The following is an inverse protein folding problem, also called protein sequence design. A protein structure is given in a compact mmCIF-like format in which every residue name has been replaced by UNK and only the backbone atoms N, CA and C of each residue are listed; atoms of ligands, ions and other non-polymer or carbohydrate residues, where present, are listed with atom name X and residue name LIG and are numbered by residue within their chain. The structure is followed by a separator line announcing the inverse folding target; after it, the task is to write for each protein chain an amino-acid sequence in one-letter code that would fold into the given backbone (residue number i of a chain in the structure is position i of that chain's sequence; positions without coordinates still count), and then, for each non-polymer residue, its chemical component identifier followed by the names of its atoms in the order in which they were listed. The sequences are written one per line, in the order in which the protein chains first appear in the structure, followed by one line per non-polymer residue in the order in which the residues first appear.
data_IF_071795029711
#
_entry.id   IF_071795029711
#
_cell.length_a   1.000
_cell.length_b   1.000
_cell.length_c   1.000
_cell.angle_alpha   90.00
_cell.angle_beta   90.00
_cell.angle_gamma   90.00
#
_symmetry.space_group_name_H-M   'P 1'
#
loop_
_entity.id
_entity.type
_entity.pdbx_description
1 polymer ?
#
# COMPACT_ATOMS: atom_id res chain seq x y z
N UNK A 1 26.01 26.78 37.39
CA UNK A 1 25.85 25.35 36.58
C UNK A 1 24.88 25.42 36.10
N UNK A 2 24.64 24.91 35.14
CA UNK A 2 23.90 24.20 34.20
C UNK A 2 23.57 22.96 34.73
N UNK A 3 22.21 22.12 35.85
CA UNK A 3 22.47 20.83 35.51
C UNK A 3 21.91 20.05 34.23
N UNK A 4 22.84 19.33 34.10
CA UNK A 4 22.67 18.23 32.92
C UNK A 4 21.75 17.52 33.41
N UNK A 5 20.44 17.23 32.62
CA UNK A 5 19.42 16.33 33.29
C UNK A 5 19.85 15.13 32.95
N UNK A 6 19.83 13.98 34.04
CA UNK A 6 20.50 12.90 34.06
C UNK A 6 19.35 12.46 33.32
N UNK A 7 19.56 11.81 32.07
CA UNK A 7 18.63 10.77 31.43
C UNK A 7 18.99 9.25 31.81
N UNK A 8 18.79 9.11 33.06
CA UNK A 8 19.12 7.80 33.18
C UNK A 8 17.98 7.37 33.01
N UNK A 9 17.36 6.34 32.22
CA UNK A 9 16.14 5.89 31.82
C UNK A 9 16.28 4.92 30.98
N UNK A 10 14.72 4.74 30.63
CA UNK A 10 14.57 3.64 29.88
C UNK A 10 15.40 3.26 28.52
N UNK A 11 15.56 4.59 27.89
CA UNK A 11 16.26 4.22 26.35
C UNK A 11 17.56 5.02 26.98
N UNK A 12 18.05 5.41 27.60
CA UNK A 12 19.46 5.75 27.56
C UNK A 12 20.20 5.44 29.49
N UNK A 13 21.13 4.75 28.95
CA UNK A 13 22.43 4.53 30.55
C UNK A 13 22.76 5.89 31.06
N UNK A 14 23.60 5.40 32.10
CA UNK A 14 24.64 6.66 33.40
C UNK A 14 25.51 7.43 31.83
N UNK A 15 25.93 6.39 30.98
CA UNK A 15 27.36 7.04 30.44
C UNK A 15 26.10 7.55 28.96
N UNK A 16 25.13 8.01 28.97
CA UNK A 16 24.31 8.67 28.07
C UNK A 16 24.52 7.37 26.64
N UNK A 17 24.67 6.31 27.16
CA UNK A 17 24.17 5.43 25.73
C UNK A 17 23.23 4.90 25.07
N UNK A 18 23.26 4.61 23.94
CA UNK A 18 21.36 4.10 23.51
C UNK A 18 21.21 2.42 24.45
N UNK A 19 20.03 1.69 24.86
CA UNK A 19 20.14 0.79 25.55
C UNK A 19 19.24 0.22 24.37
N UNK A 20 19.33 -1.22 24.78
CA UNK A 20 18.63 -2.10 23.93
C UNK A 20 17.20 -2.03 23.54
N UNK A 21 16.49 -1.26 24.76
CA UNK A 21 14.87 -0.53 24.88
C UNK A 21 15.32 0.34 23.66
N UNK A 22 15.80 1.45 23.47
CA UNK A 22 15.82 2.19 22.42
C UNK A 22 16.39 2.04 20.86
N UNK A 23 17.42 0.99 20.77
CA UNK A 23 17.50 0.41 19.44
C UNK A 23 15.98 -0.55 18.96
N UNK A 24 15.54 -1.32 20.18
CA UNK A 24 14.13 -2.34 19.48
C UNK A 24 13.35 -1.17 18.87
N UNK A 25 12.62 0.13 20.24
CA UNK A 25 11.67 1.02 19.28
C UNK A 25 12.23 1.91 18.32
N UNK A 26 13.41 2.03 17.84
CA UNK A 26 14.00 2.24 16.64
C UNK A 26 13.60 1.69 15.69
N UNK A 27 14.56 0.27 15.87
CA UNK A 27 14.18 -0.68 14.58
C UNK A 27 12.71 -0.41 14.19
N UNK A 28 11.65 -1.10 15.26
CA UNK A 28 10.01 -0.75 14.87
C UNK A 28 9.82 0.78 14.21
N UNK A 29 10.16 1.22 14.62
CA UNK A 29 9.48 2.72 13.71
C UNK A 29 9.99 2.50 12.46
N UNK A 30 11.54 1.90 12.21
CA UNK A 30 12.25 2.02 10.80
C UNK A 30 11.10 1.42 9.95
N UNK A 31 10.73 0.30 10.44
CA UNK A 31 10.42 -1.03 9.81
C UNK A 31 8.82 -0.18 9.71
N UNK A 32 8.17 0.48 10.54
CA UNK A 32 6.16 1.16 10.63
C UNK A 32 6.76 2.35 9.30
N UNK A 33 8.05 2.52 9.12
CA UNK A 33 8.00 3.76 8.06
C UNK A 33 8.15 3.16 7.00
N UNK A 34 9.12 2.49 6.45
CA UNK A 34 8.94 1.15 5.51
C UNK A 34 7.60 0.92 4.79
N UNK A 35 7.19 0.64 6.01
CA UNK A 35 5.88 -0.52 5.21
C UNK A 35 4.76 0.75 5.02
N UNK A 36 4.56 1.40 5.84
CA UNK A 36 4.16 2.96 5.27
C UNK A 36 4.13 3.11 3.82
N UNK A 37 5.62 3.69 3.79
CA UNK A 37 6.10 4.06 2.08
C UNK A 37 5.80 3.12 1.21
N UNK A 38 6.45 1.75 0.98
CA UNK A 38 5.16 0.40 0.40
C UNK A 38 4.02 0.75 0.40
N UNK A 39 2.77 0.60 1.18
CA UNK A 39 1.81 1.09 1.37
C UNK A 39 1.28 2.12 0.51
N UNK A 40 1.84 3.91 0.46
CA UNK A 40 1.60 4.50 -0.09
C UNK A 40 2.13 4.02 -1.46
N UNK A 41 2.83 3.71 -2.02
CA UNK A 41 3.07 2.89 -3.56
C UNK A 41 2.32 2.46 -3.97
N UNK A 42 2.12 1.23 -3.15
CA UNK A 42 0.85 0.53 -3.93
C UNK A 42 -0.83 1.20 -4.08
N UNK A 43 -0.58 2.22 -2.71
CA UNK A 43 -2.20 3.09 -3.35
C UNK A 43 -2.08 3.78 -4.34
N UNK A 44 -0.85 4.15 -4.73
CA UNK A 44 -0.73 4.95 -6.12
C UNK A 44 -0.42 4.23 -7.53
N UNK A 45 -0.23 2.54 -7.39
CA UNK A 45 0.05 2.26 -8.65
C UNK A 45 -1.43 1.38 -8.24
N UNK A 46 -1.98 0.70 -7.33
CA UNK A 46 -3.37 0.38 -7.14
C UNK A 46 -4.53 1.15 -6.15
N UNK A 47 -4.48 2.33 -6.71
CA UNK A 47 -5.66 3.36 -6.00
C UNK A 47 -7.14 2.25 -6.01
N UNK A 48 -7.81 2.60 -4.12
CA UNK A 48 -9.10 2.06 -3.69
C UNK A 48 -9.89 2.23 -4.90
N UNK A 49 -10.69 1.25 -4.89
CA UNK A 49 -11.79 1.18 -5.22
C UNK A 49 -13.18 2.66 -5.00
N UNK A 50 -13.89 3.05 -6.18
CA UNK A 50 -14.91 3.52 -5.58
C UNK A 50 -16.06 2.49 -5.13
N UNK A 51 -17.23 3.05 -4.33
CA UNK A 51 -18.32 1.93 -3.94
C UNK A 51 -19.50 3.00 -4.00
N UNK A 52 -20.69 2.37 -4.37
CA UNK A 52 -21.81 2.73 -4.27
C UNK A 52 -22.53 1.76 -3.75
N UNK A 53 -23.60 2.33 -3.00
CA UNK A 53 -24.80 1.14 -2.04
C UNK A 53 -25.90 1.62 -3.18
N UNK A 54 -27.13 0.59 -3.02
CA UNK A 54 -28.28 0.92 -3.39
C UNK A 54 -29.12 -0.45 -2.74
N UNK A 55 -30.64 0.12 -2.51
CA UNK A 55 -31.43 -0.66 -1.91
C UNK A 55 -31.27 -2.12 -2.44
N UNK A 56 -31.59 -2.20 -3.98
CA UNK A 56 -31.49 -3.12 -5.10
C UNK A 56 -30.91 -3.89 -5.65
N UNK A 57 -29.34 -2.99 -5.16
CA UNK A 57 -28.31 -3.81 -5.57
C UNK A 57 -27.25 -4.20 -4.83
N UNK A 58 -27.49 -3.85 -3.64
CA UNK A 58 -26.41 -3.59 -2.63
C UNK A 58 -25.09 -3.13 -2.89
N UNK A 59 -23.95 -3.47 -2.31
CA UNK A 59 -22.78 -2.52 -2.14
C UNK A 59 -22.20 -3.00 -3.72
N UNK A 60 -22.00 -2.20 -4.18
CA UNK A 60 -21.31 -2.05 -5.67
C UNK A 60 -19.82 -1.99 -5.31
N UNK A 61 -18.32 -1.73 -6.17
CA UNK A 61 -17.18 -1.39 -6.91
C UNK A 61 -17.14 -1.03 -7.87
N UNK A 62 -16.71 0.19 -8.54
CA UNK A 62 -15.97 0.78 -9.71
C UNK A 62 -15.08 1.51 -9.48
N UNK A 63 -14.85 1.32 -10.91
CA UNK A 63 -13.33 2.44 -11.30
C UNK A 63 -13.40 3.75 -11.99
N UNK A 64 -13.13 4.94 -11.90
CA UNK A 64 -13.01 5.83 -12.43
C UNK A 64 -11.73 6.70 -12.50
N UNK A 65 -11.89 7.72 -13.41
CA UNK A 65 -10.15 8.59 -13.33
C UNK A 65 -9.80 9.17 -12.19
N UNK A 66 -10.85 9.00 -10.95
CA UNK A 66 -10.57 9.58 -9.58
C UNK A 66 -11.40 8.17 -8.94
N UNK A 67 -10.33 7.51 -8.25
CA UNK A 67 -10.76 6.65 -7.22
C UNK A 67 -9.50 6.88 -6.04
N UNK A 68 -10.43 6.42 -5.02
CA UNK A 68 -9.30 6.49 -3.66
C UNK A 68 -8.43 8.02 -3.38
N UNK A 69 -8.83 8.84 -3.97
CA UNK A 69 -8.76 9.93 -3.60
C UNK A 69 -7.29 10.68 -4.85
N UNK A 70 -6.88 9.44 -5.68
CA UNK A 70 -6.49 9.80 -6.69
C UNK A 70 -6.75 9.82 -8.22
N UNK A 71 -6.32 11.14 -8.52
CA UNK A 71 -6.22 10.94 -10.32
C UNK A 71 -5.01 10.63 -11.12
N UNK A 72 -5.74 10.25 -12.33
CA UNK A 72 -5.12 9.14 -13.24
C UNK A 72 -5.47 9.25 -14.49
N UNK A 73 -5.12 9.27 -15.62
CA UNK A 73 -5.39 9.39 -17.21
C UNK A 73 -5.96 7.53 -17.40
N UNK A 74 -6.13 6.78 -16.72
CA UNK A 74 -6.55 5.87 -17.27
C UNK A 74 -7.73 5.01 -16.03
N UNK A 75 -9.03 4.53 -16.80
CA UNK A 75 -9.63 3.79 -15.47
C UNK A 75 -9.58 2.20 -14.39
N UNK A 76 -9.47 1.45 -16.03
CA UNK A 76 -9.32 0.10 -15.62
C UNK A 76 -10.46 -0.35 -14.54
N UNK A 77 -10.00 -1.79 -13.92
CA UNK A 77 -10.94 -2.33 -13.44
C UNK A 77 -11.29 -2.91 -12.21
N UNK A 78 -12.14 -2.85 -11.43
CA UNK A 78 -11.65 -3.70 -9.84
C UNK A 78 -11.47 -5.08 -9.76
N UNK A 79 -10.67 -5.52 -9.18
CA UNK A 79 -10.00 -6.56 -8.38
C UNK A 79 -10.07 -6.59 -7.09
N UNK A 80 -9.49 -7.64 -6.49
CA UNK A 80 -8.86 -8.07 -5.26
C UNK A 80 -7.08 -7.68 -5.02
N UNK A 81 -6.99 -6.81 -4.49
CA UNK A 81 -6.13 -6.76 -4.18
C UNK A 81 -5.05 -7.19 -2.42
N UNK A 82 -4.28 -8.58 -2.46
CA UNK A 82 -3.75 -8.74 -1.31
C UNK A 82 -2.40 -8.46 -1.10
N UNK A 83 -2.68 -8.49 0.52
CA UNK A 83 -1.54 -7.67 1.20
C UNK A 83 -0.47 -9.01 0.99
N UNK A 84 0.46 -8.27 0.96
CA UNK A 84 1.97 -9.69 0.97
C UNK A 84 1.93 -10.79 2.26
N UNK A 85 1.72 -11.70 2.18
CA UNK A 85 2.40 -12.42 3.72
C UNK A 85 0.74 -12.48 4.30
N UNK A 86 -0.61 -12.19 3.54
CA UNK A 86 -1.78 -12.18 4.34
C UNK A 86 -2.96 -12.26 3.40
N UNK A 87 -4.06 -13.27 3.47
CA UNK A 87 -5.23 -13.79 2.79
C UNK A 87 -6.03 -12.29 2.66
N UNK A 88 -5.54 -11.73 3.62
CA UNK A 88 -6.87 -10.22 3.21
C UNK A 88 -6.29 -9.41 2.02
N UNK A 89 -7.11 -9.23 1.20
CA UNK A 89 -7.82 -8.09 0.43
C UNK A 89 -8.63 -6.87 0.69
N UNK A 90 -7.91 -6.34 -0.53
CA UNK A 90 -9.12 -5.26 -0.59
C UNK A 90 -9.56 -4.59 -2.15
N UNK A 91 -10.53 -4.29 -2.18
CA UNK A 91 -10.99 -3.57 -3.64
C UNK A 91 -9.26 -2.45 -4.49
N UNK A 92 -9.16 -2.89 -5.01
CA UNK A 92 -8.05 -1.71 -5.78
C UNK A 92 -8.50 -2.18 -7.57
N UNK A 93 -8.33 -0.57 -8.06
CA UNK A 93 -8.38 -0.14 -9.32
C UNK A 93 -7.41 -0.45 -10.32
N UNK A 94 -7.26 -1.57 -11.04
CA UNK A 94 -6.28 -2.24 -11.76
C UNK A 94 -6.28 -2.00 -13.11
N UNK A 95 -5.00 -1.38 -13.80
CA UNK A 95 -4.78 -1.38 -15.49
C UNK A 95 -5.10 -2.58 -16.11
N UNK A 96 -5.74 -2.44 -17.17
CA UNK A 96 -6.21 -3.55 -17.60
C UNK A 96 -5.48 -3.65 -19.21
N UNK A 97 -4.97 -2.82 -19.50
CA UNK A 97 -4.41 -1.87 -21.06
C UNK A 97 -3.17 -1.76 -20.73
N UNK A 98 -2.31 -2.07 -21.91
CA UNK A 98 -0.99 -1.43 -21.91
C UNK A 98 0.05 -2.19 -21.16
N UNK A 99 0.96 -1.82 -21.20
CA UNK A 99 2.27 -1.97 -20.31
C UNK A 99 2.22 -1.99 -18.95
N UNK A 100 2.79 -2.76 -18.15
CA UNK A 100 2.56 -3.05 -16.69
C UNK A 100 3.31 -1.69 -15.90
N UNK A 101 2.55 -0.87 -15.25
CA UNK A 101 3.13 -0.23 -14.26
C UNK A 101 4.96 -0.32 -13.67
N UNK A 102 5.10 -1.71 -13.21
CA UNK A 102 6.33 -1.93 -12.57
C UNK A 102 7.59 -2.47 -13.95
N UNK A 103 6.73 -2.40 -14.96
CA UNK A 103 7.66 -2.56 -16.01
C UNK A 103 7.57 -1.90 -17.41
N UNK A 104 7.57 -0.49 -17.56
CA UNK A 104 6.50 0.12 -18.50
C UNK A 104 7.62 0.39 -20.01
N UNK A 105 8.67 -0.25 -20.19
CA UNK A 105 9.56 -0.17 -21.15
C UNK A 105 9.88 -1.75 -21.23
N UNK A 106 9.11 -3.21 -21.10
CA UNK A 106 9.28 -4.28 -21.83
C UNK A 106 8.63 -3.69 -23.29
N UNK A 107 10.06 -4.49 -23.92
CA UNK A 107 9.86 -4.83 -25.36
C UNK A 107 8.50 -5.76 -25.69
N UNK A 108 8.20 -6.62 -24.64
CA UNK A 108 7.45 -8.18 -25.00
C UNK A 108 6.19 -7.74 -23.47
N UNK A 109 5.13 -7.08 -23.64
CA UNK A 109 4.17 -7.34 -22.61
C UNK A 109 2.63 -8.02 -23.34
N UNK A 110 1.65 -8.08 -22.32
CA UNK A 110 0.50 -9.10 -22.58
C UNK A 110 -0.33 -8.13 -23.32
N UNK A 111 -0.25 -6.76 -23.15
CA UNK A 111 -0.98 -5.19 -23.04
C UNK A 111 -2.07 -5.60 -22.09
N UNK A 112 -2.18 -6.26 -21.06
CA UNK A 112 -3.18 -6.33 -19.86
C UNK A 112 -2.75 -5.58 -18.98
N UNK A 113 -2.29 -4.77 -18.98
CA UNK A 113 -1.79 -3.72 -17.84
C UNK A 113 -0.96 -4.33 -16.56
N UNK A 114 -1.27 -4.69 -15.34
CA UNK A 114 -1.28 -4.42 -14.10
C UNK A 114 -2.44 -5.78 -13.82
N UNK A 115 -2.70 -6.64 -14.56
CA UNK A 115 -3.51 -7.60 -14.03
C UNK A 115 -2.96 -9.17 -13.98
N UNK A 116 -1.92 -9.20 -14.41
CA UNK A 116 -0.12 -10.18 -14.38
C UNK A 116 0.12 -9.87 -13.54
N UNK A 117 -0.03 -9.16 -12.40
CA UNK A 117 0.41 -8.82 -11.07
C UNK A 117 0.08 -10.18 -9.96
N UNK A 118 0.85 -11.03 -9.87
CA UNK A 118 0.53 -11.71 -8.46
C UNK A 118 -0.07 -11.45 -6.90
N UNK A 119 -0.29 -10.77 -6.63
CA UNK A 119 -0.85 -9.60 -5.78
C UNK A 119 -2.40 -9.64 -5.97
N UNK A 120 -2.70 -9.07 -7.27
CA UNK A 120 -4.30 -9.10 -8.02
C UNK A 120 -5.06 -10.50 -8.64
N UNK A 121 -6.25 -10.32 -8.13
CA UNK A 121 -7.16 -11.38 -8.36
C UNK A 121 -8.39 -10.97 -9.00
N UNK A 122 -8.79 -11.81 -9.78
CA UNK A 122 -10.61 -11.66 -10.13
C UNK A 122 -11.63 -11.84 -8.79
N UNK A 123 -12.69 -11.02 -8.99
CA UNK A 123 -14.06 -11.14 -8.07
C UNK A 123 -14.49 -12.52 -8.79
N UNK A 124 -15.27 -13.12 -8.12
CA UNK A 124 -15.96 -14.46 -8.24
C UNK A 124 -16.75 -14.45 -9.71
N UNK A 125 -17.08 -15.05 -10.50
CA UNK A 125 -17.82 -14.24 -11.47
C UNK A 125 -17.49 -13.43 -12.42
N UNK A 126 -16.06 -12.81 -12.80
CA UNK A 126 -15.57 -11.99 -13.61
C UNK A 126 -15.44 -12.86 -14.95
#
# INVERSE_FOLDING_TARGET
HLLTGKVIGRYYDEEGNPTKALLDVEKKMKAAHSEKDAEEELKKNFPPCNSMYTKEDGAKVFCSKKSGGIERDWVGVPRKLYKPGSDRYRCACVKNTGPPAGDPGAAQHSDRGDLDNPLVKEYDGC
#
